data_IF_574207848967
#
_entry.id   IF_574207848967
#
_cell.length_a   1.000
_cell.length_b   1.000
_cell.length_c   1.000
_cell.angle_alpha   90.00
_cell.angle_beta   90.00
_cell.angle_gamma   90.00
#
_symmetry.space_group_name_H-M   'P 1'
#
loop_
_entity.id
_entity.type
_entity.pdbx_description
1 polymer ?
#
# COMPACT_ATOMS: atom_id res chain seq x y z
N UNK A 1 13.50 -27.16 24.52
CA UNK A 1 13.01 -25.32 23.82
C UNK A 1 12.44 -26.03 22.35
N UNK A 2 11.30 -26.25 21.80
CA UNK A 2 10.93 -26.59 20.37
C UNK A 2 10.27 -26.04 20.39
N UNK A 3 9.58 -25.48 19.50
CA UNK A 3 10.50 -25.00 17.93
C UNK A 3 10.01 -25.02 16.98
N UNK A 4 8.69 -25.83 16.62
CA UNK A 4 7.82 -26.60 16.22
C UNK A 4 7.14 -24.99 14.93
N UNK A 5 8.19 -23.99 14.03
CA UNK A 5 7.88 -22.80 13.67
C UNK A 5 7.87 -23.57 12.14
N UNK A 6 6.96 -23.73 11.25
CA UNK A 6 6.86 -23.94 9.90
C UNK A 6 5.99 -23.92 9.03
N UNK A 7 5.68 -24.31 7.59
CA UNK A 7 5.20 -23.74 6.57
C UNK A 7 4.58 -24.75 5.77
N UNK A 8 3.27 -25.10 5.73
CA UNK A 8 3.20 -26.37 4.84
C UNK A 8 2.20 -25.79 3.62
N UNK A 9 2.04 -26.16 2.51
CA UNK A 9 1.46 -25.70 1.14
C UNK A 9 0.61 -27.10 0.87
N UNK A 10 -0.31 -27.13 1.41
CA UNK A 10 -1.25 -28.60 1.00
C UNK A 10 -1.74 -28.54 -0.40
N UNK A 11 -1.89 -26.94 -0.97
CA UNK A 11 -2.09 -26.54 -2.06
C UNK A 11 -1.89 -25.50 -2.82
N UNK A 12 -2.12 -25.10 -3.96
CA UNK A 12 -1.41 -23.35 -4.67
C UNK A 12 -2.59 -22.91 -4.03
N UNK A 13 -3.32 -22.63 -3.17
CA UNK A 13 -4.69 -22.17 -2.66
C UNK A 13 -4.74 -22.14 -1.26
N UNK A 14 -3.94 -22.96 -0.62
CA UNK A 14 -3.93 -23.19 1.00
C UNK A 14 -2.74 -22.53 1.58
N UNK A 15 -2.61 -22.56 2.55
CA UNK A 15 -1.19 -22.30 3.49
C UNK A 15 -1.64 -22.62 4.86
N UNK A 16 -0.66 -23.51 5.81
CA UNK A 16 -1.01 -23.92 6.62
C UNK A 16 0.44 -23.59 7.75
N UNK A 17 0.08 -22.59 8.70
CA UNK A 17 0.93 -22.47 9.35
C UNK A 17 0.91 -23.23 10.97
N UNK A 18 2.47 -23.89 11.36
CA UNK A 18 2.66 -24.76 12.36
C UNK A 18 3.47 -24.11 13.14
N UNK A 19 2.79 -23.41 14.61
CA UNK A 19 3.56 -22.37 15.49
C UNK A 19 3.96 -23.21 17.09
N UNK A 20 3.31 -24.85 17.16
CA UNK A 20 3.82 -25.26 18.00
C UNK A 20 3.05 -25.13 19.38
N UNK A 21 3.83 -24.81 20.55
CA UNK A 21 3.14 -24.54 22.00
C UNK A 21 2.58 -23.47 22.16
N UNK A 22 3.04 -22.31 21.00
CA UNK A 22 1.99 -21.61 21.17
C UNK A 22 0.65 -21.17 20.07
N UNK A 23 0.33 -21.87 19.57
CA UNK A 23 -0.75 -22.09 18.54
C UNK A 23 -2.20 -21.69 19.49
N UNK A 24 -1.82 -22.48 20.37
CA UNK A 24 -3.20 -21.78 21.55
C UNK A 24 -3.73 -20.85 21.66
N UNK A 25 -2.57 -19.78 22.01
CA UNK A 25 -2.42 -18.72 22.61
C UNK A 25 -3.13 -17.44 21.10
N UNK A 26 -2.02 -17.69 20.26
CA UNK A 26 -2.28 -17.30 18.73
C UNK A 26 -3.67 -17.80 18.24
N UNK A 27 -3.88 -18.63 17.94
CA UNK A 27 -5.84 -19.16 17.89
C UNK A 27 -6.48 -18.74 18.37
N UNK A 28 -6.44 -18.23 19.64
CA UNK A 28 -6.93 -17.33 20.44
C UNK A 28 -7.25 -16.12 20.26
N UNK A 29 -5.79 -15.26 19.69
CA UNK A 29 -6.01 -14.42 19.57
C UNK A 29 -6.59 -13.92 17.83
N UNK A 30 -6.33 -14.49 17.25
CA UNK A 30 -6.89 -14.88 15.56
C UNK A 30 -8.72 -14.59 15.36
N UNK A 31 -8.77 -16.00 16.87
CA UNK A 31 -10.48 -16.13 16.46
C UNK A 31 -11.09 -14.89 16.94
N UNK A 32 -10.20 -14.45 18.27
CA UNK A 32 -11.49 -12.89 18.54
C UNK A 32 -10.95 -12.30 17.33
N UNK A 33 -10.18 -11.49 16.69
CA UNK A 33 -9.97 -11.01 15.85
C UNK A 33 -11.61 -11.03 14.82
N UNK A 34 -11.22 -12.15 14.56
CA UNK A 34 -11.73 -13.00 13.25
C UNK A 34 -13.39 -13.23 13.05
N UNK A 35 -14.12 -13.43 14.81
CA UNK A 35 -15.17 -13.50 15.21
C UNK A 35 -16.05 -12.00 15.13
N UNK A 36 -14.99 -10.72 15.35
CA UNK A 36 -15.74 -9.51 14.93
C UNK A 36 -15.62 -9.05 13.82
N UNK A 37 -15.78 -10.25 12.81
CA UNK A 37 -16.41 -9.52 11.64
C UNK A 37 -15.56 -8.92 10.26
N UNK A 38 -15.23 -9.65 9.28
CA UNK A 38 -14.72 -8.90 8.07
C UNK A 38 -15.59 -7.92 6.82
N UNK A 39 -15.16 -6.60 7.35
CA UNK A 39 -15.36 -5.34 6.34
C UNK A 39 -14.90 -4.42 6.96
N UNK A 40 -13.99 -3.72 5.80
CA UNK A 40 -13.36 -2.64 6.33
C UNK A 40 -11.49 -2.50 7.07
N UNK A 41 -10.62 -2.05 7.01
CA UNK A 41 -9.71 -1.86 7.39
C UNK A 41 -9.81 -1.45 8.85
N UNK A 42 -8.64 -2.50 9.69
CA UNK A 42 -8.32 -2.03 11.27
C UNK A 42 -7.48 -0.72 11.48
N UNK A 43 -7.79 0.35 10.85
CA UNK A 43 -7.72 1.69 10.82
C UNK A 43 -7.93 2.68 12.43
N UNK A 44 -7.66 1.75 13.70
CA UNK A 44 -8.03 2.15 14.76
C UNK A 44 -6.48 1.82 15.86
N UNK A 45 -5.31 1.68 14.80
CA UNK A 45 -4.28 1.94 15.54
C UNK A 45 -3.39 3.42 15.84
N UNK A 46 -3.92 3.65 17.61
CA UNK A 46 -3.66 4.73 17.99
C UNK A 46 -3.30 5.72 17.17
N UNK A 47 -3.47 7.06 16.64
CA UNK A 47 -3.05 8.33 15.94
C UNK A 47 -2.55 9.27 16.77
N UNK A 48 -1.13 9.17 17.45
CA UNK A 48 -0.27 9.99 17.42
C UNK A 48 -0.33 11.06 16.48
N UNK A 49 -0.99 12.15 16.98
CA UNK A 49 -1.14 13.32 16.00
C UNK A 49 0.36 13.79 14.84
N UNK A 50 0.91 12.98 13.83
CA UNK A 50 1.26 13.16 12.79
C UNK A 50 0.97 14.53 12.48
N UNK A 51 1.96 15.58 13.44
CA UNK A 51 1.82 17.42 12.57
C UNK A 51 1.56 17.41 11.10
N UNK A 52 0.12 18.22 10.77
CA UNK A 52 -0.46 18.24 9.33
C UNK A 52 0.60 18.79 8.60
N UNK A 53 0.40 17.83 7.32
CA UNK A 53 1.28 17.67 6.12
C UNK A 53 0.78 19.37 5.52
N UNK A 54 1.97 19.78 5.70
CA UNK A 54 1.51 21.46 5.11
C UNK A 54 0.84 21.58 3.69
N UNK A 55 -0.09 21.78 3.60
CA UNK A 55 -0.76 21.54 2.66
C UNK A 55 -0.20 22.03 1.03
N UNK A 56 1.08 22.97 0.94
CA UNK A 56 1.56 23.33 0.05
C UNK A 56 2.57 22.02 -0.59
N UNK A 57 3.04 21.08 0.39
CA UNK A 57 3.86 20.42 -0.46
C UNK A 57 2.86 19.43 -0.96
N UNK A 58 1.76 18.91 -0.71
CA UNK A 58 0.86 17.68 -1.67
C UNK A 58 1.19 18.09 -3.55
N UNK A 59 1.01 19.52 -3.74
CA UNK A 59 0.90 19.45 -5.49
C UNK A 59 2.29 19.33 -5.56
N UNK A 60 3.52 19.81 -4.78
CA UNK A 60 5.37 19.44 -5.01
C UNK A 60 5.35 17.79 -5.43
N UNK A 61 4.87 17.27 -4.33
CA UNK A 61 5.17 16.23 -4.82
C UNK A 61 4.27 15.25 -5.43
N UNK A 62 2.92 15.98 -6.02
CA UNK A 62 2.75 14.97 -6.92
C UNK A 62 2.81 15.29 -8.28
N UNK A 63 3.67 16.39 -8.70
CA UNK A 63 4.68 17.12 -9.77
C UNK A 63 6.07 16.02 -9.83
N UNK A 64 6.55 15.94 -8.40
CA UNK A 64 7.56 14.91 -8.77
C UNK A 64 7.76 13.52 -9.29
N UNK A 65 6.23 13.08 -8.97
CA UNK A 65 6.14 11.88 -9.31
C UNK A 65 5.99 11.74 -10.82
N UNK A 66 5.51 12.66 -11.39
CA UNK A 66 4.46 12.55 -12.89
C UNK A 66 6.00 11.98 -13.98
N UNK A 67 7.12 12.53 -13.75
CA UNK A 67 7.62 12.02 -14.70
C UNK A 67 8.32 10.21 -14.63
N UNK A 68 8.50 9.63 -13.25
CA UNK A 68 8.30 8.88 -12.45
C UNK A 68 7.56 7.63 -13.01
N UNK A 69 5.85 8.21 -13.38
CA UNK A 69 4.99 7.61 -13.59
C UNK A 69 4.82 6.95 -15.60
N UNK A 70 5.60 7.89 -16.08
CA UNK A 70 5.44 8.24 -17.39
C UNK A 70 4.69 8.95 -18.31
N UNK A 71 4.34 9.72 -17.25
CA UNK A 71 3.79 11.58 -17.61
C UNK A 71 2.10 10.95 -17.30
N UNK A 72 1.43 12.41 -17.28
CA UNK A 72 0.00 12.08 -17.36
C UNK A 72 -1.30 11.43 -18.19
N UNK A 73 -0.90 11.20 -19.24
CA UNK A 73 -1.34 10.29 -20.12
C UNK A 73 -1.32 8.81 -19.71
N UNK A 74 -0.50 7.93 -18.52
CA UNK A 74 0.04 7.18 -18.70
C UNK A 74 -1.15 6.57 -16.91
N UNK A 75 -1.55 7.72 -16.50
CA UNK A 75 -2.59 7.42 -15.22
C UNK A 75 -4.14 7.13 -15.55
N UNK A 76 -4.44 5.86 -16.03
CA UNK A 76 -6.00 6.01 -15.79
C UNK A 76 -6.85 6.15 -14.44
N UNK A 77 -6.41 5.33 -13.68
CA UNK A 77 -7.39 6.05 -12.46
C UNK A 77 -6.27 5.93 -11.12
N UNK A 78 -6.49 6.85 -10.06
CA UNK A 78 -6.18 7.35 -9.04
C UNK A 78 -6.84 6.69 -7.42
N UNK A 79 -6.35 6.00 -6.90
CA UNK A 79 -7.02 6.11 -5.50
C UNK A 79 -5.60 6.06 -4.25
N UNK A 80 -6.12 6.60 -3.35
CA UNK A 80 -5.39 6.64 -1.98
C UNK A 80 -5.62 5.68 -0.77
N UNK A 81 -5.07 5.24 0.16
CA UNK A 81 -5.52 4.55 1.10
C UNK A 81 -4.27 5.38 2.44
N UNK A 82 -4.32 5.22 3.65
CA UNK A 82 -3.83 6.19 4.36
C UNK A 82 -1.98 6.38 4.26
N UNK A 83 -2.15 4.85 4.10
CA UNK A 83 -0.08 5.28 3.70
C UNK A 83 0.40 5.13 2.26
N UNK A 84 -0.65 5.04 1.21
CA UNK A 84 -0.79 3.71 0.01
C UNK A 84 -1.66 4.67 -1.22
N UNK A 85 -0.59 4.46 -2.15
CA UNK A 85 -1.84 5.21 -3.14
C UNK A 85 -1.60 3.63 -4.48
N UNK A 86 -3.12 3.28 -4.85
CA UNK A 86 -3.14 2.42 -5.85
C UNK A 86 -3.62 3.38 -7.15
N UNK A 87 -2.46 3.02 -7.97
CA UNK A 87 -2.24 3.32 -9.78
C UNK A 87 -3.03 2.65 -10.60
N UNK A 88 -3.48 2.89 -11.16
CA UNK A 88 -3.85 1.78 -12.45
C UNK A 88 -3.37 2.83 -13.71
N UNK A 89 -2.94 2.15 -14.20
CA UNK A 89 -1.54 2.48 -15.68
C UNK A 89 -1.78 1.87 -16.50
N UNK A 90 -1.93 2.62 -18.22
CA UNK A 90 -1.97 2.79 -19.42
C UNK A 90 -0.83 1.22 -19.47
N UNK A 91 0.09 1.91 -19.16
CA UNK A 91 1.60 1.35 -19.52
C UNK A 91 2.54 0.98 -17.92
N UNK A 92 2.24 -0.36 -17.26
CA UNK A 92 3.52 -0.23 -16.18
C UNK A 92 4.71 -0.54 -16.40
N UNK A 93 5.10 -0.47 -17.73
CA UNK A 93 6.45 -1.04 -18.30
C UNK A 93 7.48 0.42 -18.42
N UNK A 94 6.68 1.41 -18.56
CA UNK A 94 7.00 3.21 -18.54
C UNK A 94 7.47 3.84 -16.93
N UNK A 95 7.27 2.80 -15.60
CA UNK A 95 7.94 2.94 -14.53
C UNK A 95 8.92 3.08 -14.36
N UNK A 96 9.72 4.22 -14.05
CA UNK A 96 11.04 4.51 -13.40
C UNK A 96 11.14 3.84 -12.16
N UNK A 97 11.05 3.17 -11.53
CA UNK A 97 11.33 3.36 -10.06
C UNK A 97 12.51 4.37 -9.90
N UNK A 98 13.30 4.51 -9.95
CA UNK A 98 14.77 5.24 -9.36
C UNK A 98 14.51 6.68 -9.55
N UNK A 99 13.21 7.27 -10.35
CA UNK A 99 12.86 8.27 -10.30
C UNK A 99 11.90 8.75 -9.52
N UNK A 100 11.02 7.61 -9.06
CA UNK A 100 9.79 7.73 -7.90
C UNK A 100 10.92 7.14 -6.75
N UNK A 101 11.68 6.77 -6.14
CA UNK A 101 12.23 6.79 -5.23
C UNK A 101 13.39 8.11 -4.78
N UNK A 102 13.25 8.41 -5.70
CA UNK A 102 14.05 9.85 -6.10
C UNK A 102 12.83 11.04 -5.16
N UNK A 103 11.55 10.84 -6.25
CA UNK A 103 10.41 11.77 -5.66
C UNK A 103 10.01 11.00 -4.54
N UNK A 104 10.52 10.22 -3.42
CA UNK A 104 10.04 10.24 -2.08
C UNK A 104 9.23 8.87 -1.95
N UNK A 105 8.64 8.05 -2.90
CA UNK A 105 8.55 6.90 -2.51
C UNK A 105 9.27 6.02 -1.86
N UNK A 106 9.10 4.97 -0.98
CA UNK A 106 9.26 4.51 -0.01
C UNK A 106 9.11 3.04 -0.17
N UNK A 107 8.54 2.48 -1.05
CA UNK A 107 8.28 0.99 -2.03
C UNK A 107 6.67 1.25 -3.09
N UNK A 108 7.54 0.37 -4.23
CA UNK A 108 6.95 0.08 -4.99
C UNK A 108 6.52 -1.59 -5.24
N UNK A 109 5.15 -1.62 -5.92
CA UNK A 109 4.74 -2.89 -5.78
C UNK A 109 4.00 -2.76 -6.76
N UNK A 110 4.44 -3.94 -7.69
CA UNK A 110 3.71 -3.99 -9.11
C UNK A 110 2.59 -5.55 -8.79
N UNK A 111 1.57 -4.93 -8.87
CA UNK A 111 0.47 -6.25 -9.40
C UNK A 111 0.65 -6.89 -10.64
N UNK A 112 0.09 -7.79 -11.14
CA UNK A 112 -0.29 -8.73 -12.15
C UNK A 112 -0.96 -7.68 -12.98
N UNK A 113 -0.86 -7.17 -13.72
CA UNK A 113 -1.80 -6.14 -14.57
C UNK A 113 -1.31 -5.17 -14.42
N UNK A 114 -2.28 -3.38 -14.99
CA UNK A 114 -2.15 -2.27 -14.90
C UNK A 114 -2.24 -1.67 -13.50
N UNK A 115 -2.05 -2.57 -12.50
CA UNK A 115 -2.77 -1.85 -11.30
C UNK A 115 -1.07 -1.64 -10.74
N UNK A 116 -0.52 -0.46 -9.90
CA UNK A 116 0.68 -0.36 -9.31
C UNK A 116 0.23 0.00 -7.58
N UNK A 117 1.32 -0.38 -6.84
CA UNK A 117 1.35 0.38 -5.19
C UNK A 117 2.11 1.06 -5.01
N UNK A 118 2.16 2.16 -4.61
CA UNK A 118 3.20 2.99 -4.01
C UNK A 118 2.74 3.16 -2.57
N UNK A 119 4.04 3.41 -1.78
CA UNK A 119 3.96 3.57 -0.26
C UNK A 119 4.66 4.73 -0.02
N UNK A 120 4.03 5.61 0.09
CA UNK A 120 4.32 7.16 -0.01
C UNK A 120 4.92 7.38 1.73
N UNK A 121 3.91 6.72 2.58
CA UNK A 121 3.42 7.64 3.81
C UNK A 121 2.14 8.64 4.17
N UNK A 122 2.01 9.21 5.38
CA UNK A 122 0.90 9.98 5.82
C UNK A 122 0.34 10.35 4.71
N UNK A 123 1.34 11.20 3.36
CA UNK A 123 0.71 12.19 2.63
C UNK A 123 0.17 11.63 1.33
N UNK A 124 -0.13 10.43 1.08
CA UNK A 124 -0.57 9.68 0.32
C UNK A 124 -1.77 10.21 -0.14
N UNK A 125 -3.01 10.33 0.30
CA UNK A 125 -4.44 10.97 0.19
C UNK A 125 -3.88 12.25 -0.44
N UNK A 126 -3.41 13.27 0.10
CA UNK A 126 -2.93 14.64 -0.30
C UNK A 126 -2.40 14.66 -1.98
N UNK A 127 -1.17 13.85 -1.92
CA UNK A 127 -0.88 13.52 -2.84
C UNK A 127 -1.85 13.10 -4.31
N UNK A 128 -2.56 12.02 -4.10
CA UNK A 128 -3.88 11.34 -4.92
C UNK A 128 -4.68 12.68 -5.31
N UNK A 129 -5.09 13.32 -4.66
CA UNK A 129 -5.07 14.28 -5.26
C UNK A 129 -5.15 15.59 -6.33
N UNK A 130 -3.28 15.61 -5.99
CA UNK A 130 -2.50 16.50 -6.85
C UNK A 130 -2.82 15.60 -8.02
N UNK A 131 -2.47 14.05 -8.12
CA UNK A 131 -1.90 13.33 -9.10
C UNK A 131 -3.25 13.52 -9.99
N UNK A 132 -5.31 13.27 -9.40
CA UNK A 132 -6.24 13.54 -9.93
C UNK A 132 -6.51 14.59 -10.99
N UNK A 133 -6.18 15.91 -10.11
CA UNK A 133 -6.57 17.16 -10.81
C UNK A 133 -5.44 17.07 -12.20
N UNK A 134 -4.16 16.51 -11.92
CA UNK A 134 -3.36 17.12 -12.93
C UNK A 134 -2.85 15.96 -14.40
N UNK A 135 -4.66 14.85 -13.82
CA UNK A 135 -4.41 13.99 -14.77
C UNK A 135 -5.58 13.78 -15.52
N UNK A 136 -6.93 14.92 -15.21
CA UNK A 136 -7.99 15.75 -15.55
C UNK A 136 -7.53 16.87 -16.41
N UNK A 137 -6.81 17.53 -16.17
CA UNK A 137 -6.41 18.66 -16.80
C UNK A 137 -5.37 18.82 -18.01
#
# INVERSE_FOLDING_TARGET
ALGARGIVRPSDKALQVVLGPIADTVAGEIRAAVGAGGSAAPAAVVATPVKAADPKAAPKAAKALLPGLGGKGNILAVSACSSRLRLELADPGKLDEAALKAAGVRALVRLDGPVVHLVIGPNAEAVALGLSEMATA
#
